data_IF_652569100499
#
_entry.id   IF_652569100499
#
_cell.length_a   1.000
_cell.length_b   1.000
_cell.length_c   1.000
_cell.angle_alpha   90.00
_cell.angle_beta   90.00
_cell.angle_gamma   90.00
#
_symmetry.space_group_name_H-M   'P 1'
#
loop_
_entity.id
_entity.type
_entity.pdbx_description
1 polymer ?
#
# COMPACT_ATOMS: atom_id res chain seq x y z
N UNK A 1 5.15 12.70 48.47
CA UNK A 1 5.03 13.90 47.49
C UNK A 1 4.73 13.41 46.22
N UNK A 2 3.03 12.60 46.70
CA UNK A 2 2.51 11.67 45.58
C UNK A 2 2.64 12.71 44.25
N UNK A 3 3.62 12.37 43.02
CA UNK A 3 3.26 13.22 41.93
C UNK A 3 3.03 12.21 40.78
N UNK A 4 2.99 11.23 40.74
CA UNK A 4 3.36 10.15 40.18
C UNK A 4 2.38 9.02 39.76
N UNK A 5 1.07 9.31 39.64
CA UNK A 5 -0.24 8.74 39.17
C UNK A 5 -1.10 9.83 38.31
N UNK A 6 -0.57 9.79 36.82
CA UNK A 6 -1.33 10.48 36.00
C UNK A 6 -1.14 10.34 34.95
N UNK A 7 -0.29 9.16 34.84
CA UNK A 7 0.26 8.36 33.37
C UNK A 7 -0.92 7.64 32.80
N UNK A 8 -2.49 7.57 33.52
CA UNK A 8 -3.71 7.59 32.55
C UNK A 8 -4.62 8.14 32.27
N UNK A 9 -4.20 9.38 32.40
CA UNK A 9 -5.18 10.91 32.07
C UNK A 9 -4.42 10.91 30.63
N UNK A 10 -3.48 11.06 30.73
CA UNK A 10 -2.45 11.33 29.10
C UNK A 10 -2.35 10.65 28.22
N UNK A 11 -2.78 9.17 28.26
CA UNK A 11 -3.50 8.50 27.09
C UNK A 11 -4.75 7.93 26.56
N UNK A 12 -5.17 9.05 27.79
CA UNK A 12 -6.83 8.95 27.86
C UNK A 12 -6.93 10.30 26.90
N UNK A 13 -6.52 11.65 27.23
CA UNK A 13 -6.58 12.69 26.55
C UNK A 13 -6.18 12.96 25.41
N UNK A 14 -4.75 12.09 24.90
CA UNK A 14 -4.17 11.92 23.50
C UNK A 14 -5.48 10.95 22.49
N UNK A 15 -6.53 10.28 23.26
CA UNK A 15 -7.11 9.48 22.38
C UNK A 15 -8.71 10.66 22.59
N UNK A 16 -8.84 10.86 23.32
CA UNK A 16 -10.10 12.38 23.10
C UNK A 16 -9.66 13.04 22.30
N UNK A 17 -8.25 13.62 21.98
CA UNK A 17 -8.15 14.48 20.89
C UNK A 17 -8.22 14.14 19.46
N UNK A 18 -7.75 12.89 19.53
CA UNK A 18 -7.64 11.85 18.20
C UNK A 18 -9.11 11.87 17.59
N UNK A 19 -10.46 11.47 18.75
CA UNK A 19 -11.73 11.10 18.55
C UNK A 19 -12.20 12.52 18.34
N UNK A 20 -11.61 13.76 19.01
CA UNK A 20 -12.18 15.08 18.67
C UNK A 20 -11.96 15.66 17.36
N UNK A 21 -10.68 15.65 16.91
CA UNK A 21 -9.63 15.56 15.33
C UNK A 21 -10.71 15.14 14.54
N UNK A 22 -10.67 13.15 14.47
CA UNK A 22 -11.75 12.68 13.65
C UNK A 22 -13.13 13.02 13.61
N UNK A 23 -13.55 13.50 14.46
CA UNK A 23 -15.16 13.93 14.42
C UNK A 23 -15.18 15.21 13.48
N UNK A 24 -13.94 16.22 14.00
CA UNK A 24 -14.15 17.23 13.53
C UNK A 24 -13.87 17.45 12.30
N UNK A 25 -12.96 16.31 11.58
CA UNK A 25 -12.26 15.63 10.57
C UNK A 25 -13.52 15.12 9.79
N UNK A 26 -15.21 15.26 8.86
CA UNK A 26 -15.47 14.74 8.06
C UNK A 26 -15.00 13.55 7.40
N UNK A 27 -14.79 12.29 7.92
CA UNK A 27 -14.87 11.12 6.99
C UNK A 27 -16.01 11.18 5.45
N UNK A 28 -16.14 12.26 5.17
CA UNK A 28 -17.50 12.43 3.72
C UNK A 28 -16.24 13.12 3.09
N UNK A 29 -15.66 12.08 1.52
CA UNK A 29 -15.25 12.31 0.04
C UNK A 29 -15.02 13.89 0.02
N UNK A 30 -15.15 14.63 0.95
CA UNK A 30 -14.31 16.21 0.42
C UNK A 30 -13.43 16.43 -0.59
N UNK A 31 -13.98 16.54 -1.69
CA UNK A 31 -12.71 16.85 -2.74
C UNK A 31 -11.86 17.87 -2.28
N UNK A 32 -11.11 17.96 -2.81
CA UNK A 32 -10.14 19.25 -2.66
C UNK A 32 -10.43 20.22 -3.22
N UNK A 33 -11.63 20.82 -3.81
CA UNK A 33 -12.26 21.83 -4.40
C UNK A 33 -13.29 21.91 -3.45
N UNK A 34 -13.98 21.01 -2.17
CA UNK A 34 -14.79 21.26 -1.34
C UNK A 34 -13.88 22.54 -0.12
N UNK A 35 -12.50 21.88 0.18
CA UNK A 35 -11.79 22.51 1.15
C UNK A 35 -11.50 23.77 1.11
N UNK A 36 -11.09 24.07 -0.54
CA UNK A 36 -10.86 25.10 -1.05
C UNK A 36 -11.92 26.46 -0.60
N UNK A 37 -13.10 26.25 -0.38
CA UNK A 37 -14.26 27.10 -0.36
C UNK A 37 -14.38 28.41 -1.55
N UNK A 38 -14.15 27.81 -2.44
CA UNK A 38 -14.04 28.89 -3.72
C UNK A 38 -15.58 29.28 -4.13
N UNK A 39 -15.81 30.53 -3.92
CA UNK A 39 -16.84 31.76 -3.73
C UNK A 39 -17.15 31.19 -5.45
N UNK A 40 -16.44 31.13 -6.25
CA UNK A 40 -16.67 31.34 -7.81
C UNK A 40 -17.20 29.82 -8.68
N UNK A 41 -17.03 29.00 -7.74
CA UNK A 41 -17.62 27.22 -7.92
C UNK A 41 -18.89 27.00 -7.23
N UNK A 42 -19.50 26.19 -7.96
CA UNK A 42 -21.18 25.41 -7.49
C UNK A 42 -20.43 24.72 -7.14
N UNK A 43 -21.83 24.36 -5.70
CA UNK A 43 -21.31 23.71 -5.01
C UNK A 43 -22.53 22.53 -5.12
N UNK A 44 -23.60 22.48 -5.98
CA UNK A 44 -24.55 21.78 -6.03
C UNK A 44 -24.41 20.28 -6.81
N UNK A 45 -24.48 19.30 -6.72
CA UNK A 45 -24.14 18.14 -7.94
C UNK A 45 -25.50 18.56 -9.26
N UNK A 46 -24.70 18.55 -9.80
CA UNK A 46 -25.12 18.27 -11.44
C UNK A 46 -26.15 17.50 -11.77
N UNK A 47 -25.58 16.26 -11.32
CA UNK A 47 -25.76 14.82 -11.82
C UNK A 47 -26.80 14.32 -10.56
N UNK A 48 -28.18 13.76 -11.23
CA UNK A 48 -29.23 13.10 -9.95
C UNK A 48 -28.66 11.52 -9.29
N UNK A 49 -28.98 11.44 -8.35
CA UNK A 49 -28.20 10.37 -7.22
C UNK A 49 -29.09 9.02 -7.86
N UNK A 50 -29.81 9.12 -8.64
CA UNK A 50 -30.04 7.83 -9.85
C UNK A 50 -29.47 7.76 -10.78
N UNK A 51 -29.04 8.64 -11.39
CA UNK A 51 -28.01 8.45 -13.13
C UNK A 51 -26.77 8.12 -12.16
N UNK A 52 -26.24 8.67 -11.23
CA UNK A 52 -25.32 7.98 -10.21
C UNK A 52 -24.78 6.58 -10.08
N UNK A 53 -26.31 6.10 -9.45
CA UNK A 53 -26.57 4.91 -9.26
C UNK A 53 -26.63 3.98 -10.34
N UNK A 54 -26.94 4.38 -11.20
CA UNK A 54 -26.90 3.77 -12.52
C UNK A 54 -25.51 3.73 -13.34
N UNK A 55 -24.33 5.07 -13.89
CA UNK A 55 -23.70 4.64 -13.82
C UNK A 55 -23.15 3.65 -13.01
N UNK A 56 -22.71 3.66 -11.68
CA UNK A 56 -21.86 2.84 -11.26
C UNK A 56 -22.70 1.11 -11.11
N UNK A 57 -23.72 1.05 -11.58
CA UNK A 57 -24.12 0.01 -11.75
C UNK A 57 -23.73 -0.90 -13.42
N UNK A 58 -23.59 -0.20 -14.27
CA UNK A 58 -22.94 -0.09 -15.71
C UNK A 58 -21.46 -0.80 -15.75
N UNK A 59 -20.95 0.31 -14.87
CA UNK A 59 -19.28 -0.01 -14.48
C UNK A 59 -19.20 -1.62 -13.53
N UNK A 60 -20.11 -1.62 -13.06
CA UNK A 60 -19.88 -2.88 -12.64
C UNK A 60 -20.40 -4.16 -13.36
N UNK A 61 -21.46 -4.56 -14.15
CA UNK A 61 -21.39 -5.36 -14.85
C UNK A 61 -20.96 -5.54 -15.89
N UNK A 62 -20.58 -4.27 -16.57
CA UNK A 62 -18.88 -4.42 -17.45
C UNK A 62 -17.66 -5.25 -16.96
N UNK A 63 -17.28 -4.62 -15.98
CA UNK A 63 -16.49 -5.67 -14.91
C UNK A 63 -16.44 -7.28 -14.50
N UNK A 64 -17.70 -7.39 -14.48
CA UNK A 64 -18.67 -8.92 -13.80
C UNK A 64 -18.44 -9.33 -15.55
N UNK A 65 -18.75 -9.34 -16.78
CA UNK A 65 -18.69 -9.52 -17.51
C UNK A 65 -17.68 -9.38 -18.25
N UNK A 66 -16.79 -9.14 -18.10
CA UNK A 66 -15.08 -8.74 -18.65
C UNK A 66 -14.20 -10.25 -17.64
N UNK A 67 -14.13 -10.21 -16.30
CA UNK A 67 -14.20 -11.07 -15.68
C UNK A 67 -14.59 -12.40 -16.03
N UNK A 68 -15.92 -12.90 -16.41
CA UNK A 68 -16.29 -14.02 -16.61
C UNK A 68 -15.76 -14.71 -18.05
N UNK A 69 -15.47 -13.50 -18.92
CA UNK A 69 -14.91 -13.86 -20.56
C UNK A 69 -13.72 -14.88 -19.99
N UNK A 70 -12.83 -14.18 -19.04
CA UNK A 70 -11.20 -14.38 -18.01
C UNK A 70 -11.66 -15.54 -17.96
N UNK A 71 -12.38 -16.20 -17.04
CA UNK A 71 -12.31 -17.12 -16.75
C UNK A 71 -13.08 -18.32 -17.56
N UNK A 72 -13.64 -18.29 -18.80
CA UNK A 72 -14.28 -18.90 -20.14
C UNK A 72 -12.68 -18.87 -20.61
N UNK A 73 -11.92 -17.89 -20.90
CA UNK A 73 -11.21 -18.26 -22.15
C UNK A 73 -9.79 -19.26 -21.05
N UNK A 74 -9.75 -19.06 -19.65
CA UNK A 74 -8.61 -20.20 -19.32
C UNK A 74 -8.90 -21.44 -19.07
N UNK A 75 -10.23 -22.12 -19.20
CA UNK A 75 -10.59 -22.95 -19.35
C UNK A 75 -10.41 -23.83 -20.61
N UNK A 76 -10.43 -23.22 -21.96
CA UNK A 76 -10.11 -23.45 -23.11
C UNK A 76 -8.79 -24.01 -23.71
N UNK A 77 -7.74 -23.64 -22.82
CA UNK A 77 -6.17 -23.70 -23.47
C UNK A 77 -5.60 -24.58 -23.14
N UNK A 78 -6.31 -25.88 -22.62
CA UNK A 78 -5.28 -26.88 -22.13
C UNK A 78 -5.34 -28.14 -23.84
N UNK A 79 -6.28 -27.98 -25.05
CA UNK A 79 -6.17 -28.94 -26.14
C UNK A 79 -5.70 -28.49 -27.30
N UNK A 80 -5.76 -26.66 -27.56
CA UNK A 80 -5.19 -26.54 -28.81
C UNK A 80 -4.05 -25.71 -28.94
N UNK A 81 -2.93 -26.19 -28.74
CA UNK A 81 -1.82 -25.58 -29.39
C UNK A 81 -1.71 -26.55 -30.82
N UNK A 82 -1.98 -25.22 -31.99
CA UNK A 82 -1.57 -25.86 -33.41
C UNK A 82 -2.62 -24.82 -34.56
N UNK A 83 -2.05 -23.50 -34.75
CA UNK A 83 -3.69 -23.57 -35.82
C UNK A 83 -3.92 -22.02 -35.31
N UNK A 84 -3.69 -20.92 -35.04
CA UNK A 84 -4.58 -19.93 -35.45
C UNK A 84 -3.44 -18.23 -35.72
N UNK A 85 -3.01 -18.66 -36.69
CA UNK A 85 -2.29 -17.43 -37.51
C UNK A 85 -2.50 -16.76 -38.40
N UNK A 86 -3.89 -16.50 -38.95
CA UNK A 86 -4.47 -16.13 -40.46
C UNK A 86 -5.47 -14.72 -40.14
N UNK A 87 -6.16 -15.21 -39.36
CA UNK A 87 -7.63 -14.06 -39.26
C UNK A 87 -7.09 -12.98 -38.73
N UNK A 88 -6.79 -12.90 -37.82
CA UNK A 88 -6.71 -11.31 -36.83
C UNK A 88 -5.88 -10.09 -38.25
N UNK A 89 -5.14 -10.31 -39.16
CA UNK A 89 -4.56 -9.07 -39.81
C UNK A 89 -5.64 -7.99 -40.70
N UNK A 90 -6.62 -8.29 -40.81
CA UNK A 90 -7.82 -7.99 -41.45
C UNK A 90 -8.63 -6.93 -40.28
N UNK A 91 -8.93 -7.03 -38.98
CA UNK A 91 -9.75 -6.38 -38.43
C UNK A 91 -8.74 -5.07 -37.85
N UNK A 92 -7.35 -5.13 -37.49
CA UNK A 92 -6.20 -4.42 -37.27
C UNK A 92 -6.34 -3.22 -37.89
N UNK A 93 -6.12 -3.69 -39.22
CA UNK A 93 -6.08 -2.21 -40.60
C UNK A 93 -7.23 -1.89 -40.27
N UNK A 94 -8.04 -1.96 -40.44
CA UNK A 94 -9.13 -1.17 -40.69
C UNK A 94 -9.76 -0.52 -38.98
N UNK A 95 -9.36 -0.64 -38.24
CA UNK A 95 -9.41 -0.11 -36.54
C UNK A 95 -8.04 0.64 -36.91
N UNK A 96 -7.09 0.74 -37.39
CA UNK A 96 -6.12 1.31 -37.15
C UNK A 96 -6.49 2.30 -38.44
N UNK A 97 -7.20 2.22 -39.61
CA UNK A 97 -6.96 3.72 -40.39
C UNK A 97 -8.57 4.27 -39.95
N UNK A 98 -9.57 3.68 -38.96
CA UNK A 98 -10.38 4.18 -38.27
C UNK A 98 -9.60 5.68 -37.37
N UNK A 99 -8.75 4.79 -36.44
CA UNK A 99 -7.70 5.41 -35.58
C UNK A 99 -7.31 6.78 -36.02
N UNK A 100 -6.73 6.57 -37.02
CA UNK A 100 -5.95 7.66 -38.14
C UNK A 100 -6.55 8.45 -38.46
N UNK A 101 -7.91 8.42 -39.47
CA UNK A 101 -8.97 8.92 -39.27
C UNK A 101 -9.58 10.21 -38.49
N UNK A 102 -9.58 9.39 -37.23
CA UNK A 102 -10.11 10.13 -36.04
C UNK A 102 -9.27 10.80 -35.26
N UNK A 103 -8.02 10.66 -35.56
CA UNK A 103 -6.74 11.75 -34.84
C UNK A 103 -6.67 12.79 -36.10
N UNK A 104 -6.82 12.73 -36.82
CA UNK A 104 -6.77 13.70 -38.38
C UNK A 104 -8.12 14.39 -37.67
N UNK A 105 -8.95 13.88 -37.51
CA UNK A 105 -10.07 15.02 -37.52
C UNK A 105 -10.72 15.58 -36.31
N UNK A 106 -9.45 14.97 -34.95
CA UNK A 106 -9.12 15.40 -33.97
C UNK A 106 -8.40 16.73 -34.03
N UNK A 107 -7.43 16.68 -35.00
CA UNK A 107 -6.34 17.44 -35.71
C UNK A 107 -7.20 18.76 -35.70
N UNK A 108 -8.02 18.62 -36.87
CA UNK A 108 -8.66 19.47 -38.00
C UNK A 108 -9.45 20.63 -36.79
N UNK A 109 -10.90 19.68 -35.92
CA UNK A 109 -11.32 20.12 -35.10
C UNK A 109 -10.63 21.14 -34.20
N UNK A 110 -9.27 20.50 -33.21
CA UNK A 110 -8.52 21.62 -32.54
C UNK A 110 -8.34 22.70 -32.87
N UNK A 111 -7.96 22.51 -34.76
CA UNK A 111 -7.21 24.00 -35.61
C UNK A 111 -8.57 24.79 -35.76
N UNK A 112 -9.40 24.54 -36.10
CA UNK A 112 -11.05 24.84 -35.91
C UNK A 112 -11.26 25.45 -35.13
N UNK A 113 -10.81 25.01 -33.42
CA UNK A 113 -11.56 25.65 -32.67
C UNK A 113 -10.50 26.79 -32.43
N UNK A 114 -8.81 26.89 -32.01
CA UNK A 114 -8.00 27.11 -31.74
C UNK A 114 -8.27 28.38 -32.90
N UNK A 115 -8.87 28.06 -34.27
CA UNK A 115 -8.35 29.80 -35.22
C UNK A 115 -9.77 30.48 -35.27
N UNK A 116 -10.98 29.45 -34.71
CA UNK A 116 -12.28 30.31 -34.69
C UNK A 116 -12.04 31.72 -33.56
N UNK A 117 -11.57 30.84 -32.23
CA UNK A 117 -11.02 31.89 -31.08
C UNK A 117 -9.92 32.96 -31.41
N UNK A 118 -9.62 33.42 -32.66
CA UNK A 118 -8.14 34.06 -33.13
C UNK A 118 -8.77 34.74 -34.20
N UNK A 119 -10.17 34.82 -34.50
CA UNK A 119 -10.79 35.61 -35.49
C UNK A 119 -11.96 36.53 -34.80
N UNK A 120 -12.22 36.48 -33.41
CA UNK A 120 -13.12 37.49 -32.79
C UNK A 120 -12.65 38.60 -31.64
N UNK A 121 -10.82 38.47 -32.07
CA UNK A 121 -10.30 39.60 -31.26
C UNK A 121 -8.97 40.04 -31.67
N UNK A 122 -9.20 41.33 -31.92
CA UNK A 122 -8.05 42.60 -32.71
C UNK A 122 -6.95 41.96 -31.22
N UNK A 123 -5.44 42.16 -31.91
CA UNK A 123 -4.25 42.15 -31.65
C UNK A 123 -3.69 42.10 -30.02
N UNK A 124 -3.39 41.61 -29.19
CA UNK A 124 -2.31 41.49 -28.16
C UNK A 124 -2.23 40.04 -28.17
N UNK A 125 -0.50 39.26 -28.29
CA UNK A 125 0.11 38.60 -27.69
C UNK A 125 -0.13 38.19 -26.08
N UNK A 126 -0.08 36.97 -25.57
CA UNK A 126 0.96 36.09 -25.41
C UNK A 126 0.86 34.87 -25.50
N UNK A 127 2.51 34.53 -25.70
CA UNK A 127 2.81 33.31 -25.23
C UNK A 127 2.59 32.92 -23.77
N UNK A 128 2.34 31.45 -24.21
CA UNK A 128 1.79 30.36 -23.50
C UNK A 128 2.89 30.47 -22.13
N UNK A 129 4.20 30.54 -22.31
CA UNK A 129 4.96 30.81 -21.10
C UNK A 129 4.88 32.33 -20.32
N UNK A 130 4.11 33.05 -20.08
CA UNK A 130 3.88 34.22 -19.65
C UNK A 130 2.81 33.59 -18.53
N UNK A 131 1.71 32.96 -18.85
CA UNK A 131 0.86 32.85 -17.75
C UNK A 131 1.09 31.69 -17.19
N UNK A 132 1.87 30.90 -17.01
CA UNK A 132 2.33 30.18 -16.47
C UNK A 132 3.52 30.72 -15.57
N UNK A 133 4.08 31.79 -15.91
CA UNK A 133 4.83 32.76 -14.52
C UNK A 133 4.23 33.37 -14.19
N UNK A 134 2.66 33.56 -14.29
CA UNK A 134 1.90 35.11 -13.32
C UNK A 134 1.30 33.70 -12.43
N UNK A 135 1.01 32.81 -12.87
CA UNK A 135 0.39 31.73 -11.64
C UNK A 135 1.14 31.20 -10.30
N UNK A 136 2.59 31.46 -10.87
CA UNK A 136 3.82 30.59 -9.64
C UNK A 136 4.09 32.17 -8.74
N UNK A 137 3.70 32.93 -8.83
CA UNK A 137 4.66 34.52 -8.00
C UNK A 137 3.02 34.06 -6.59
N UNK A 138 1.67 33.98 -7.23
CA UNK A 138 0.37 34.31 -6.28
C UNK A 138 0.53 33.28 -5.32
N UNK A 139 0.93 32.50 -4.98
CA UNK A 139 1.12 31.47 -3.81
C UNK A 139 2.34 30.69 -3.22
N UNK A 140 3.09 30.61 -2.22
CA UNK A 140 4.50 30.07 -2.14
C UNK A 140 3.84 28.57 -1.69
N UNK A 141 3.18 28.39 -1.88
CA UNK A 141 2.94 26.64 -1.55
C UNK A 141 2.87 26.19 -2.68
N UNK A 142 2.51 26.84 -3.79
CA UNK A 142 2.28 26.06 -4.99
C UNK A 142 4.16 26.49 -5.65
N UNK A 143 4.42 27.22 -5.37
CA UNK A 143 6.05 27.35 -6.03
C UNK A 143 7.21 26.25 -4.69
N UNK A 144 6.83 26.06 -3.42
CA UNK A 144 7.16 25.23 -2.93
C UNK A 144 6.76 23.72 -3.68
N UNK A 145 5.65 23.39 -3.86
CA UNK A 145 5.04 22.24 -4.55
C UNK A 145 6.17 22.03 -5.80
N UNK A 146 6.27 22.86 -6.42
CA UNK A 146 7.13 22.82 -7.89
C UNK A 146 8.52 22.82 -7.60
N UNK A 147 9.15 23.14 -6.97
CA UNK A 147 10.35 22.77 -6.53
C UNK A 147 10.35 21.81 -5.85
N UNK A 148 10.08 21.13 -5.24
CA UNK A 148 9.94 20.13 -4.79
C UNK A 148 9.90 18.92 -5.30
N UNK A 149 8.74 18.71 -6.19
CA UNK A 149 8.17 17.82 -7.43
C UNK A 149 9.72 17.63 -8.01
N UNK A 150 10.27 18.97 -9.12
CA UNK A 150 11.41 19.32 -9.45
C UNK A 150 12.59 17.83 -9.07
N UNK A 151 12.57 18.23 -7.75
CA UNK A 151 13.97 17.60 -6.86
C UNK A 151 13.61 15.97 -6.97
N UNK A 152 12.39 16.10 -6.69
CA UNK A 152 11.94 14.13 -7.34
C UNK A 152 12.15 13.54 -8.18
N UNK A 153 11.66 14.56 -9.22
CA UNK A 153 11.87 14.01 -10.66
C UNK A 153 13.27 13.69 -10.94
N UNK A 154 14.39 14.49 -10.43
CA UNK A 154 15.71 14.85 -10.63
C UNK A 154 16.55 13.52 -10.22
N UNK A 155 15.76 13.18 -9.06
CA UNK A 155 16.54 11.91 -8.19
C UNK A 155 15.85 10.54 -9.08
N UNK A 156 14.57 10.70 -9.02
CA UNK A 156 13.97 9.63 -10.10
C UNK A 156 14.60 9.11 -11.24
N UNK A 157 15.40 9.43 -11.73
CA UNK A 157 15.99 10.03 -12.84
C UNK A 157 17.20 9.20 -12.63
N UNK A 158 17.74 9.41 -11.29
CA UNK A 158 18.82 8.46 -11.35
C UNK A 158 18.89 6.96 -11.01
N UNK A 159 17.70 6.53 -10.40
CA UNK A 159 17.10 5.52 -10.08
C UNK A 159 17.17 4.47 -11.80
N UNK A 160 17.63 3.47 -11.34
CA UNK A 160 17.70 2.43 -12.79
C UNK A 160 16.61 1.91 -13.26
N UNK A 161 15.74 2.05 -14.44
CA UNK A 161 14.56 1.92 -14.67
C UNK A 161 14.16 0.10 -15.09
N UNK A 162 14.14 -0.12 -14.00
CA UNK A 162 13.98 -1.92 -14.52
C UNK A 162 15.49 -2.63 -15.33
N UNK A 163 15.41 -4.07 -15.08
CA UNK A 163 16.72 -5.09 -15.48
C UNK A 163 17.71 -4.93 -15.18
N UNK A 164 19.01 -4.81 -15.81
CA UNK A 164 20.26 -5.73 -14.91
C UNK A 164 21.18 -4.27 -14.44
N UNK A 165 20.99 -2.93 -14.81
CA UNK A 165 20.99 -2.40 -13.84
C UNK A 165 20.19 -1.62 -12.67
N UNK A 166 19.16 -2.41 -12.28
CA UNK A 166 18.66 -2.56 -11.20
C UNK A 166 19.08 -3.44 -10.40
N UNK A 167 19.42 -4.28 -11.20
CA UNK A 167 20.33 -5.33 -10.31
C UNK A 167 21.58 -5.29 -9.61
N UNK A 168 22.38 -4.63 -10.17
CA UNK A 168 23.68 -4.34 -9.87
C UNK A 168 23.86 -3.07 -9.05
N UNK A 169 22.41 -1.93 -8.75
CA UNK A 169 22.21 -1.39 -7.74
C UNK A 169 22.20 -2.08 -6.33
N UNK A 170 21.32 -3.38 -6.79
CA UNK A 170 20.70 -3.99 -5.50
C UNK A 170 22.24 -4.90 -5.09
N UNK A 171 22.56 -4.97 -5.69
CA UNK A 171 23.68 -6.05 -5.46
C UNK A 171 24.96 -5.16 -4.80
N UNK A 172 25.11 -3.63 -4.93
CA UNK A 172 25.95 -2.70 -4.34
C UNK A 172 25.24 -2.18 -2.54
N UNK A 173 24.06 -2.37 -2.82
CA UNK A 173 23.21 -2.08 -1.51
C UNK A 173 23.36 -3.51 -0.87
N UNK A 174 23.20 -4.67 -1.24
CA UNK A 174 23.66 -5.89 -0.74
C UNK A 174 24.98 -5.99 -0.02
N UNK A 175 25.72 -5.40 -1.06
CA UNK A 175 27.48 -5.48 -0.34
C UNK A 175 27.95 -4.73 1.01
N UNK A 176 27.19 -3.38 0.59
CA UNK A 176 27.12 -2.32 1.77
C UNK A 176 26.49 -3.03 3.26
N UNK A 177 25.45 -3.61 2.81
CA UNK A 177 24.80 -4.35 4.28
C UNK A 177 25.54 -5.54 4.75
N UNK A 178 26.26 -6.31 3.57
CA UNK A 178 26.95 -7.56 4.09
C UNK A 178 28.05 -6.96 4.87
N UNK A 179 28.74 -5.54 4.44
CA UNK A 179 29.67 -4.79 5.32
C UNK A 179 29.28 -4.26 6.51
N UNK A 180 28.50 -3.84 6.36
CA UNK A 180 27.86 -3.32 7.65
C UNK A 180 27.98 -4.56 8.81
N UNK A 181 27.27 -5.58 8.00
CA UNK A 181 27.07 -7.01 9.43
C UNK A 181 28.56 -7.34 9.87
N UNK A 182 29.25 -7.89 8.55
CA UNK A 182 30.46 -8.26 9.20
C UNK A 182 31.84 -6.83 9.95
N UNK A 183 31.22 -5.64 10.13
CA UNK A 183 32.20 -4.27 10.80
C UNK A 183 30.99 -4.78 12.55
N UNK A 184 30.20 -5.15 12.23
CA UNK A 184 29.26 -5.30 13.23
C UNK A 184 29.53 -6.21 14.21
N UNK A 185 29.86 -7.70 13.76
CA UNK A 185 29.87 -9.20 14.39
C UNK A 185 31.48 -9.10 14.42
N UNK A 186 32.55 -7.82 14.19
CA UNK A 186 34.14 -7.99 14.06
C UNK A 186 34.19 -7.02 15.51
N UNK A 187 33.34 -5.89 15.69
CA UNK A 187 32.89 -4.92 16.96
C UNK A 187 32.53 -6.03 18.25
N UNK A 188 31.22 -6.89 18.09
CA UNK A 188 31.41 -7.57 18.70
C UNK A 188 32.38 -9.00 19.13
N UNK A 189 33.06 -9.60 18.34
CA UNK A 189 34.39 -10.87 18.81
C UNK A 189 35.06 -9.69 19.84
N UNK A 190 35.57 -8.29 19.30
CA UNK A 190 36.51 -7.26 20.21
C UNK A 190 35.61 -7.51 21.45
N UNK A 191 34.53 -7.19 21.94
CA UNK A 191 34.03 -7.04 22.97
C UNK A 191 33.28 -7.81 23.76
N UNK A 192 33.33 -9.09 23.62
CA UNK A 192 32.86 -10.34 23.76
C UNK A 192 34.05 -11.43 25.00
N UNK A 193 35.27 -10.47 25.30
CA UNK A 193 36.02 -10.58 26.31
C UNK A 193 35.85 -9.97 27.88
N UNK A 194 34.93 -9.43 27.77
CA UNK A 194 34.17 -8.76 28.99
C UNK A 194 32.81 -9.25 29.49
N UNK A 195 32.38 -10.48 29.18
CA UNK A 195 31.50 -11.07 30.35
C UNK A 195 30.90 -9.99 31.58
N UNK A 196 30.06 -9.29 31.49
CA UNK A 196 29.29 -8.45 32.65
C UNK A 196 28.42 -8.59 31.92
N UNK A 197 27.18 -8.99 32.79
CA UNK A 197 25.64 -8.66 32.54
C UNK A 197 25.31 -7.32 32.33
N UNK A 198 25.65 -6.27 31.69
CA UNK A 198 24.97 -5.32 31.50
C UNK A 198 23.44 -5.32 31.36
N UNK A 199 22.59 -5.25 32.35
CA UNK A 199 21.21 -4.68 31.47
C UNK A 199 21.16 -3.65 30.67
N UNK A 200 21.32 -3.90 29.80
CA UNK A 200 20.97 -3.49 28.40
C UNK A 200 19.77 -3.23 28.23
N UNK A 201 19.00 -1.63 28.66
CA UNK A 201 18.14 -1.06 28.15
C UNK A 201 17.67 -1.16 27.07
N UNK A 202 16.74 -2.03 26.51
CA UNK A 202 16.01 -2.05 25.26
C UNK A 202 15.81 -1.43 24.04
N UNK A 203 15.48 0.16 24.88
CA UNK A 203 14.44 1.19 24.67
C UNK A 203 15.58 1.97 23.56
N UNK A 204 17.06 1.71 23.23
CA UNK A 204 17.89 2.40 22.58
C UNK A 204 17.16 2.65 20.88
N UNK A 205 16.59 2.98 20.64
CA UNK A 205 16.44 3.09 18.79
C UNK A 205 17.78 2.36 17.64
N UNK A 206 18.62 2.79 18.35
CA UNK A 206 20.05 2.74 17.84
C UNK A 206 20.58 1.27 17.99
N UNK A 207 19.90 0.49 18.29
CA UNK A 207 20.41 -1.17 19.13
C UNK A 207 20.67 -1.68 17.66
N UNK A 208 21.98 -2.33 17.45
CA UNK A 208 22.52 -3.28 16.46
C UNK A 208 22.43 -4.27 17.22
N UNK A 209 22.61 -4.42 18.09
CA UNK A 209 22.51 -6.05 18.47
C UNK A 209 21.42 -7.29 17.55
N UNK A 210 20.50 -7.01 17.07
CA UNK A 210 19.78 -8.42 16.28
C UNK A 210 20.54 -8.58 15.12
N UNK A 211 21.68 -7.57 14.55
CA UNK A 211 22.62 -8.10 13.12
C UNK A 211 23.31 -9.26 13.54
N UNK A 212 23.60 -9.45 14.73
CA UNK A 212 24.53 -10.32 15.57
C UNK A 212 24.10 -11.28 15.98
N UNK A 213 22.61 -11.04 16.16
CA UNK A 213 21.61 -12.34 17.01
C UNK A 213 21.70 -13.53 16.13
N UNK A 214 21.76 -14.71 16.54
CA UNK A 214 21.55 -15.72 16.08
C UNK A 214 20.22 -16.46 16.41
N UNK A 215 19.12 -16.64 15.29
CA UNK A 215 17.84 -17.51 15.71
C UNK A 215 18.35 -19.02 15.75
N UNK A 216 18.19 -19.26 16.85
CA UNK A 216 17.78 -20.71 17.39
C UNK A 216 16.97 -20.77 17.85
N UNK A 217 15.68 -21.54 17.45
CA UNK A 217 15.16 -22.38 18.18
C UNK A 217 15.51 -23.86 19.07
N UNK A 218 14.75 -23.88 20.27
CA UNK A 218 15.42 -25.05 21.13
C UNK A 218 14.08 -25.65 20.16
N UNK A 219 14.69 -27.41 20.19
CA UNK A 219 14.22 -28.28 19.85
C UNK A 219 12.78 -28.83 20.91
N UNK A 220 12.31 -28.19 20.92
CA UNK A 220 10.70 -28.08 21.85
C UNK A 220 9.89 -29.13 20.34
N UNK A 221 9.85 -30.12 20.46
CA UNK A 221 9.25 -30.97 19.64
C UNK A 221 7.96 -31.04 20.55
N UNK A 222 6.98 -30.49 18.97
CA UNK A 222 5.72 -29.83 19.26
C UNK A 222 4.72 -30.82 20.17
N UNK A 223 4.09 -29.98 21.22
CA UNK A 223 3.49 -30.66 22.17
C UNK A 223 2.25 -30.91 21.78
N UNK A 224 1.87 -32.16 20.92
CA UNK A 224 0.63 -32.61 20.19
C UNK A 224 -0.75 -31.93 21.21
N UNK A 225 -1.40 -31.17 20.51
CA UNK A 225 -2.55 -30.88 21.75
C UNK A 225 -3.27 -31.88 21.63
N UNK A 226 -4.00 -32.35 23.56
CA UNK A 226 -4.93 -33.53 23.63
C UNK A 226 -6.18 -33.30 23.05
N UNK A 227 -6.35 -34.28 21.94
CA UNK A 227 -7.36 -34.48 21.09
C UNK A 227 -8.79 -34.61 22.65
N UNK A 228 -9.49 -33.84 22.10
CA UNK A 228 -10.72 -33.81 23.67
C UNK A 228 -11.75 -35.02 23.36
N UNK A 229 -11.63 -35.00 22.10
CA UNK A 229 -12.31 -36.51 21.44
C UNK A 229 -12.15 -37.69 21.97
N UNK A 230 -10.68 -38.38 22.24
CA UNK A 230 -9.88 -39.37 22.94
C UNK A 230 -9.59 -39.14 24.15
N UNK A 231 -10.32 -39.52 25.06
CA UNK A 231 -10.09 -39.67 26.36
C UNK A 231 -9.48 -40.94 27.26
N UNK A 232 -7.87 -40.60 26.78
CA UNK A 232 -7.27 -41.74 27.17
C UNK A 232 -6.79 -42.20 28.69
N UNK A 233 -6.44 -42.98 29.20
CA UNK A 233 -6.48 -43.44 30.57
C UNK A 233 -5.46 -41.99 31.25
N UNK A 234 -4.87 -41.40 30.22
CA UNK A 234 -3.81 -40.10 31.29
C UNK A 234 -4.71 -38.78 30.80
N UNK A 235 -5.68 -38.68 30.40
CA UNK A 235 -5.95 -37.52 30.42
C UNK A 235 -6.57 -36.90 31.84
N UNK A 236 -6.34 -37.18 32.90
CA UNK A 236 -6.45 -36.79 34.39
C UNK A 236 -4.98 -37.80 34.75
N UNK A 237 -4.04 -36.10 35.80
CA UNK A 237 -3.27 -36.75 36.35
C UNK A 237 -3.25 -37.86 37.84
N UNK A 238 -2.48 -38.08 37.50
CA UNK A 238 -2.52 -39.08 39.27
C UNK A 238 -3.11 -38.99 40.09
N UNK A 239 -2.87 -37.66 40.91
CA UNK A 239 -3.59 -37.08 41.79
C UNK A 239 -5.10 -36.63 41.35
N UNK A 240 -5.41 -36.31 40.25
CA UNK A 240 -6.85 -35.70 40.13
C UNK A 240 -7.94 -36.75 40.52
N UNK A 241 -9.02 -36.44 40.83
CA UNK A 241 -9.73 -37.59 41.54
C UNK A 241 -11.04 -37.83 40.57
N UNK A 242 -10.59 -37.48 39.18
CA UNK A 242 -11.16 -37.44 37.68
C UNK A 242 -10.44 -39.29 37.51
N UNK A 243 -9.43 -39.16 38.10
CA UNK A 243 -8.46 -40.11 37.26
C UNK A 243 -9.04 -41.64 37.20
N UNK A 244 -9.07 -42.33 36.37
CA UNK A 244 -9.40 -43.61 36.17
C UNK A 244 -9.50 -44.36 37.92
N UNK A 245 -7.78 -44.73 37.99
CA UNK A 245 -7.12 -45.18 39.23
C UNK A 245 -7.82 -44.76 40.97
N UNK A 246 -7.87 -43.49 40.94
CA UNK A 246 -8.65 -42.74 41.88
C UNK A 246 -9.75 -42.76 42.11
N UNK A 247 -10.24 -43.01 40.85
CA UNK A 247 -12.08 -43.44 40.86
C UNK A 247 -12.20 -45.26 41.22
N UNK A 248 -11.26 -45.77 40.88
CA UNK A 248 -11.57 -47.21 41.63
C UNK A 248 -11.56 -47.39 42.66
N UNK A 249 -10.31 -46.55 43.12
CA UNK A 249 -9.94 -46.45 44.75
C UNK A 249 -10.63 -46.19 45.70
N UNK A 250 -11.82 -44.93 45.19
CA UNK A 250 -12.87 -44.35 45.79
C UNK A 250 -13.93 -45.44 45.55
N UNK A 251 -14.93 -45.80 44.79
CA UNK A 251 -15.60 -46.83 44.38
C UNK A 251 -15.41 -48.37 45.27
N UNK A 252 -14.05 -48.73 45.38
CA UNK A 252 -13.56 -49.95 45.59
C UNK A 252 -14.01 -49.46 47.59
N UNK A 253 -14.05 -48.45 47.78
CA UNK A 253 -13.81 -47.83 49.70
C UNK A 253 -14.75 -47.74 50.24
N UNK A 254 -16.22 -47.99 49.18
CA UNK A 254 -17.81 -47.61 49.36
C UNK A 254 -18.28 -48.63 48.90
N UNK A 255 -17.73 -50.32 49.47
CA UNK A 255 -18.35 -51.19 48.94
C UNK A 255 -17.24 -52.18 50.11
#
# INVERSE_FOLDING_TARGET
NFKLLSFGDEAEEDEEELQTVTKKLPVKNNSAHDIAMDPTLSSTVIISEEERKSAIQKIRDKLKSEAKKIEEENNEVDEKENNIDKDNEKSDTNMNKRRLELKAEIRKLKRELHGSSKNTGSESAPSEEKDSKRKKLENPILEEYYQERSKYEEERKKLPKKGTTRESLTLDLLKRFSNKVKDVHDKEANTTNQSDESDHDYDDDDDESWLTHNLNFEDAEPTLAKDANTKDDNWYDITDPRNALNKRRREKARH
#
